data_IF_855908074176
#
_entry.id   IF_855908074176
#
_cell.length_a   1.000
_cell.length_b   1.000
_cell.length_c   1.000
_cell.angle_alpha   90.00
_cell.angle_beta   90.00
_cell.angle_gamma   90.00
#
_symmetry.space_group_name_H-M   'P 1'
#
loop_
_entity.id
_entity.type
_entity.pdbx_description
1 polymer ?
#
# COMPACT_ATOMS: atom_id res chain seq x y z
N UNK A 1 -22.19 -21.74 38.02
CA UNK A 1 -22.73 -21.09 37.04
C UNK A 1 -21.62 -20.40 36.42
N UNK A 2 -21.29 -20.38 34.81
CA UNK A 2 -20.21 -20.05 34.30
C UNK A 2 -20.81 -18.36 33.54
N UNK A 3 -19.79 -17.51 33.72
CA UNK A 3 -20.17 -16.51 33.41
C UNK A 3 -19.67 -16.14 31.57
N UNK A 4 -20.52 -15.50 31.20
CA UNK A 4 -19.76 -15.25 29.60
C UNK A 4 -18.99 -14.24 29.71
N UNK A 5 -17.92 -14.91 28.89
CA UNK A 5 -16.59 -13.97 28.24
C UNK A 5 -17.19 -12.54 26.88
N UNK A 6 -16.44 -11.65 27.44
CA UNK A 6 -17.10 -10.56 26.80
C UNK A 6 -16.92 -10.40 24.87
N UNK A 7 -17.24 -10.67 23.99
CA UNK A 7 -16.78 -10.53 22.44
C UNK A 7 -16.08 -9.61 22.23
N UNK A 8 -14.68 -9.51 21.55
CA UNK A 8 -14.06 -8.72 21.08
C UNK A 8 -13.98 -7.62 19.88
N UNK A 9 -15.38 -8.31 19.17
CA UNK A 9 -15.75 -8.02 18.02
C UNK A 9 -17.04 -6.25 17.88
N UNK A 10 -17.34 -6.26 19.20
CA UNK A 10 -18.21 -4.78 19.27
C UNK A 10 -17.52 -3.86 19.37
N UNK A 11 -17.00 -3.58 17.48
CA UNK A 11 -17.14 -1.58 16.79
C UNK A 11 -18.13 -0.95 17.74
N UNK A 12 -18.24 0.20 18.60
CA UNK A 12 -19.34 0.77 18.61
C UNK A 12 -19.80 1.36 17.31
N UNK A 13 -21.34 1.75 16.99
CA UNK A 13 -21.40 2.42 15.70
C UNK A 13 -21.42 3.59 15.78
N UNK A 14 -20.88 4.08 14.52
CA UNK A 14 -20.80 5.49 14.62
C UNK A 14 -21.89 5.95 13.60
N UNK A 15 -22.87 6.55 14.74
CA UNK A 15 -24.17 6.99 14.65
C UNK A 15 -23.86 8.44 13.26
N UNK A 16 -24.88 9.00 13.10
CA UNK A 16 -25.55 9.28 11.87
C UNK A 16 -24.44 10.77 11.43
N UNK A 17 -23.73 10.42 10.68
CA UNK A 17 -22.73 12.29 10.61
C UNK A 17 -23.74 13.29 10.21
N UNK A 18 -24.18 14.20 10.54
CA UNK A 18 -24.52 15.66 10.25
C UNK A 18 -24.26 15.80 8.96
N UNK A 19 -24.92 16.16 8.13
CA UNK A 19 -24.07 16.60 6.90
C UNK A 19 -23.43 17.51 6.43
N UNK A 20 -22.34 16.70 5.47
CA UNK A 20 -21.13 17.67 4.97
C UNK A 20 -21.64 18.38 3.39
N UNK A 21 -22.01 19.76 3.79
CA UNK A 21 -22.65 20.73 2.77
C UNK A 21 -20.85 20.65 1.98
N UNK A 22 -20.96 20.11 0.18
CA UNK A 22 -19.84 20.19 -0.12
C UNK A 22 -19.12 21.62 -0.58
N UNK A 23 -19.52 22.53 -0.03
CA UNK A 23 -19.67 24.48 -0.10
C UNK A 23 -18.03 24.94 0.06
N UNK A 24 -17.61 23.96 0.93
CA UNK A 24 -16.29 25.03 1.24
C UNK A 24 -15.28 24.47 0.72
N UNK A 25 -14.85 25.09 -0.30
CA UNK A 25 -13.11 25.32 -0.80
C UNK A 25 -12.23 25.47 0.33
N UNK A 26 -11.27 24.88 -0.07
CA UNK A 26 -10.14 25.15 0.77
C UNK A 26 -9.94 26.23 1.59
N UNK A 27 -10.08 26.53 2.17
CA UNK A 27 -9.44 27.75 3.05
C UNK A 27 -7.99 28.44 2.79
N UNK A 28 -7.86 29.52 2.34
CA UNK A 28 -6.75 30.62 1.81
C UNK A 28 -5.76 30.57 3.30
N UNK A 29 -6.50 30.30 4.11
CA UNK A 29 -5.99 30.65 5.42
C UNK A 29 -4.95 29.35 6.36
N UNK A 30 -5.41 28.31 5.51
CA UNK A 30 -4.56 27.25 6.45
C UNK A 30 -2.99 27.58 6.12
N UNK A 31 -2.38 27.53 7.13
CA UNK A 31 -0.88 27.01 6.78
C UNK A 31 -0.24 26.33 6.21
N UNK A 32 0.52 26.05 5.00
CA UNK A 32 0.78 25.19 4.11
C UNK A 32 1.24 24.22 5.87
N UNK A 33 0.72 23.09 6.03
CA UNK A 33 1.39 22.05 7.09
C UNK A 33 2.65 21.72 5.64
N UNK A 34 3.52 20.62 6.88
CA UNK A 34 4.86 20.55 6.39
C UNK A 34 4.48 20.33 5.15
N UNK A 35 5.75 20.32 3.92
CA UNK A 35 5.57 19.71 2.69
C UNK A 35 5.23 18.23 2.74
N UNK A 36 4.77 17.57 1.70
CA UNK A 36 4.73 16.40 1.62
C UNK A 36 5.84 15.83 0.90
N UNK A 37 6.77 14.97 1.95
CA UNK A 37 7.92 14.82 1.23
C UNK A 37 7.90 12.95 0.89
N UNK A 38 7.83 12.59 -0.21
CA UNK A 38 7.66 11.29 -0.61
C UNK A 38 9.19 10.53 0.03
N UNK A 39 9.84 9.68 1.06
CA UNK A 39 10.85 9.06 1.27
C UNK A 39 11.14 8.12 0.32
N UNK A 40 10.10 7.50 -0.05
CA UNK A 40 10.79 6.36 -1.23
C UNK A 40 11.32 7.22 -2.75
N UNK A 41 10.39 8.22 -3.01
CA UNK A 41 10.77 8.93 -4.12
C UNK A 41 12.20 9.41 -4.14
N UNK A 42 12.66 9.97 -2.90
CA UNK A 42 13.73 10.98 -2.53
C UNK A 42 14.67 9.93 -2.05
N UNK A 43 14.37 8.43 -1.94
CA UNK A 43 15.75 7.40 -1.71
C UNK A 43 16.02 6.65 -3.30
N UNK A 44 15.03 6.79 -3.90
CA UNK A 44 15.09 6.55 -5.53
C UNK A 44 15.70 7.95 -6.03
N UNK A 45 15.91 9.08 -5.65
CA UNK A 45 16.90 9.96 -6.35
C UNK A 45 15.82 10.65 -7.79
N UNK A 46 14.59 10.05 -7.52
CA UNK A 46 13.64 11.27 -8.08
C UNK A 46 14.09 12.75 -8.16
N UNK A 47 13.30 13.56 -9.28
CA UNK A 47 13.69 14.61 -9.04
C UNK A 47 12.67 15.51 -7.99
N UNK A 48 13.39 16.35 -7.45
CA UNK A 48 12.82 17.07 -5.98
C UNK A 48 11.69 17.42 -6.38
N UNK A 49 10.72 18.12 -7.60
CA UNK A 49 9.57 17.91 -7.79
C UNK A 49 8.62 17.33 -7.97
N UNK A 50 8.95 15.75 -7.66
CA UNK A 50 8.32 15.31 -7.84
C UNK A 50 8.07 14.45 -6.35
N UNK A 51 8.90 13.97 -5.53
CA UNK A 51 8.86 13.53 -3.97
C UNK A 51 8.48 14.65 -3.34
N UNK A 52 8.13 15.71 -3.30
CA UNK A 52 7.78 17.22 -2.69
C UNK A 52 6.44 17.07 -2.70
N UNK A 53 5.70 16.57 -3.71
CA UNK A 53 3.77 16.47 -4.17
C UNK A 53 3.21 15.18 -3.62
N UNK A 54 3.86 14.67 -2.67
CA UNK A 54 3.32 13.81 -1.93
C UNK A 54 3.65 12.66 -0.61
N UNK A 55 3.37 12.36 -0.28
CA UNK A 55 3.97 11.30 1.16
C UNK A 55 4.12 9.88 0.69
N UNK A 56 5.01 9.11 1.41
CA UNK A 56 4.91 7.58 1.10
C UNK A 56 3.63 6.89 1.23
N UNK A 57 3.28 7.21 2.57
CA UNK A 57 2.10 6.73 3.73
C UNK A 57 1.11 7.37 4.07
N UNK A 58 -0.12 7.35 3.96
CA UNK A 58 -1.11 8.37 4.56
C UNK A 58 -1.64 7.85 6.02
N UNK A 59 -2.04 8.52 6.95
CA UNK A 59 -2.50 8.41 7.97
C UNK A 59 -3.13 6.60 8.13
N UNK A 60 -4.35 6.35 7.24
CA UNK A 60 -4.90 5.65 6.87
C UNK A 60 -4.21 4.31 6.72
N UNK A 61 -2.86 4.27 6.72
CA UNK A 61 -1.60 3.47 6.52
C UNK A 61 -1.63 3.23 4.92
N UNK A 62 -2.53 3.62 3.90
CA UNK A 62 -2.34 3.20 2.57
C UNK A 62 -0.92 3.90 2.06
N UNK A 63 -0.25 3.32 1.10
CA UNK A 63 0.87 3.85 0.18
C UNK A 63 0.16 4.69 -0.96
N UNK A 64 0.58 6.32 -1.01
CA UNK A 64 0.05 7.46 -1.75
C UNK A 64 1.08 7.79 -2.55
N UNK A 65 1.95 7.17 -2.39
CA UNK A 65 3.09 7.20 -3.32
C UNK A 65 2.79 6.75 -4.78
N UNK A 66 2.67 7.65 -6.30
CA UNK A 66 1.77 6.78 -7.59
C UNK A 66 3.03 5.82 -7.93
N UNK A 67 4.42 6.15 -7.64
CA UNK A 67 5.55 5.41 -7.94
C UNK A 67 5.21 3.90 -7.56
N UNK A 68 5.01 3.83 -5.89
CA UNK A 68 5.07 2.73 -5.32
C UNK A 68 3.59 2.18 -5.81
N UNK A 69 2.67 2.85 -5.55
CA UNK A 69 1.39 2.10 -6.27
C UNK A 69 1.40 1.55 -7.66
N UNK A 70 1.89 1.59 -8.53
CA UNK A 70 2.29 0.97 -10.11
C UNK A 70 2.70 -0.38 -9.60
N UNK A 71 3.69 -0.23 -8.99
CA UNK A 71 4.36 -1.77 -8.36
C UNK A 71 3.85 -2.63 -8.26
N UNK A 72 4.03 -3.70 -9.11
CA UNK A 72 3.33 -5.32 -8.20
C UNK A 72 3.88 -6.06 -7.78
N UNK A 73 4.21 -6.50 -6.34
CA UNK A 73 4.85 -7.23 -5.95
C UNK A 73 4.89 -8.47 -6.44
N UNK A 74 6.09 -9.13 -6.86
CA UNK A 74 6.28 -10.38 -8.11
C UNK A 74 5.93 -11.58 -7.23
N UNK A 75 6.22 -11.02 -5.33
CA UNK A 75 6.13 -12.52 -4.45
C UNK A 75 4.35 -12.94 -4.34
N UNK A 76 3.77 -11.65 -4.20
CA UNK A 76 2.40 -11.69 -3.58
C UNK A 76 0.97 -11.12 -4.56
N UNK A 77 1.74 -10.59 -5.51
CA UNK A 77 0.81 -10.07 -6.23
C UNK A 77 -0.19 -8.36 -6.16
N UNK A 78 0.67 -8.19 -4.69
CA UNK A 78 -0.06 -7.00 -3.87
C UNK A 78 0.77 -5.72 -4.85
N UNK A 79 -0.45 -4.66 -5.36
CA UNK A 79 -0.22 -3.48 -5.67
C UNK A 79 -1.22 -2.50 -5.09
N UNK A 80 -1.26 -0.65 -5.47
CA UNK A 80 -1.96 -0.10 -4.84
C UNK A 80 -1.70 0.83 -3.67
N UNK A 81 -3.02 0.71 -3.08
CA UNK A 81 -2.82 0.62 -1.69
C UNK A 81 -2.38 0.02 -1.06
N UNK A 82 -2.13 -1.01 -1.32
CA UNK A 82 -1.30 -2.38 -0.24
C UNK A 82 0.39 -2.68 -0.96
N UNK A 83 0.51 -2.02 -1.79
CA UNK A 83 2.22 -1.91 -2.75
C UNK A 83 3.29 -1.84 -2.00
N UNK A 84 4.12 -2.40 -2.22
CA UNK A 84 5.56 -2.62 -1.14
C UNK A 84 6.57 -3.24 -2.13
N UNK A 85 7.27 -3.19 -1.91
CA UNK A 85 8.67 -4.09 -2.58
C UNK A 85 8.70 -5.21 -2.01
N UNK A 86 9.97 -6.10 -2.72
CA UNK A 86 10.15 -7.36 -2.22
C UNK A 86 10.77 -7.91 -0.90
N UNK A 87 11.55 -6.40 -0.29
CA UNK A 87 12.08 -6.58 0.93
C UNK A 87 11.14 -6.28 2.16
N UNK A 88 10.01 -6.43 2.01
CA UNK A 88 8.95 -5.43 2.75
C UNK A 88 7.52 -6.40 2.59
N UNK A 89 8.07 -7.52 1.62
CA UNK A 89 6.89 -8.36 1.94
C UNK A 89 6.44 -9.33 2.91
N UNK A 90 5.47 -9.62 3.08
CA UNK A 90 4.90 -10.25 4.40
C UNK A 90 5.38 -12.06 3.60
N UNK A 91 5.01 -11.96 2.70
CA UNK A 91 5.74 -13.68 2.25
C UNK A 91 7.26 -13.80 1.91
N UNK A 92 7.81 -12.50 1.80
CA UNK A 92 9.60 -12.72 1.41
C UNK A 92 10.15 -13.77 2.52
N UNK A 93 9.49 -13.52 4.28
CA UNK A 93 9.99 -14.56 5.23
C UNK A 93 9.66 -15.73 5.58
N UNK A 94 8.59 -15.79 4.60
CA UNK A 94 8.21 -17.72 4.38
C UNK A 94 8.79 -18.36 3.61
N UNK A 95 9.57 -18.82 4.77
CA UNK A 95 10.57 -20.04 3.73
C UNK A 95 9.97 -21.45 3.16
N UNK A 96 9.80 -20.82 1.59
CA UNK A 96 9.12 -21.90 1.07
C UNK A 96 8.68 -21.83 -0.24
N UNK A 97 9.99 -21.76 -1.06
CA UNK A 97 9.28 -22.63 -2.51
C UNK A 97 8.77 -22.69 -3.21
N UNK A 98 8.96 -21.64 -3.76
CA UNK A 98 8.00 -21.02 -5.06
C UNK A 98 8.94 -20.25 -5.98
N UNK A 99 10.13 -19.93 -6.02
CA UNK A 99 11.02 -19.39 -7.09
C UNK A 99 11.22 -20.76 -8.13
N UNK A 100 10.33 -20.82 -9.00
CA UNK A 100 10.32 -21.41 -10.48
C UNK A 100 9.05 -21.65 -10.99
N UNK A 101 8.54 -20.50 -11.53
CA UNK A 101 7.61 -20.56 -12.72
C UNK A 101 7.74 -19.83 -13.69
N UNK A 102 9.24 -19.81 -14.37
CA UNK A 102 9.61 -19.85 -15.91
C UNK A 102 9.99 -20.90 -16.42
N UNK A 103 9.62 -22.03 -15.44
CA UNK A 103 9.87 -22.92 -16.43
C UNK A 103 8.85 -23.15 -18.32
N UNK A 104 9.79 -22.91 -18.75
CA UNK A 104 9.60 -23.32 -19.86
C UNK A 104 9.71 -24.70 -20.92
N UNK A 105 9.13 -25.40 -20.05
CA UNK A 105 9.23 -26.67 -20.44
C UNK A 105 8.95 -27.05 -22.54
N UNK A 106 10.00 -27.15 -23.07
CA UNK A 106 9.80 -27.77 -24.65
C UNK A 106 11.17 -29.39 -24.71
N UNK A 107 11.00 -30.45 -24.03
CA UNK A 107 11.53 -31.00 -24.28
C UNK A 107 10.71 -31.85 -25.62
N UNK A 108 11.51 -31.99 -26.08
CA UNK A 108 11.44 -33.13 -27.69
C UNK A 108 11.11 -33.10 -28.57
N UNK A 109 11.86 -32.93 -29.99
CA UNK A 109 11.96 -33.41 -30.93
C UNK A 109 13.70 -34.03 -31.61
N UNK A 110 13.91 -35.41 -31.25
CA UNK A 110 15.20 -36.14 -32.58
C UNK A 110 14.19 -36.81 -33.08
N UNK A 111 13.96 -37.13 -34.31
CA UNK A 111 13.23 -37.84 -35.07
C UNK A 111 14.03 -38.16 -36.57
N UNK A 112 14.63 -39.21 -36.65
CA UNK A 112 15.10 -40.07 -37.59
C UNK A 112 16.63 -40.09 -38.28
#
# INVERSE_FOLDING_TARGET
GSAPTPDPDAHPDPGPHPGLDPALGPDPGAAPGPDPVCVFCRNNKEAVALYTTHILKGPDGRVLCPVLRRYTCPLCGASGDNAHTIKYCPLSKVPAARQLRHARTALGRKGR
#
